data_IF_885579120237
#
_entry.id   IF_885579120237
#
_cell.length_a   1.000
_cell.length_b   1.000
_cell.length_c   1.000
_cell.angle_alpha   90.00
_cell.angle_beta   90.00
_cell.angle_gamma   90.00
#
_symmetry.space_group_name_H-M   'P 1'
#
loop_
_entity.id
_entity.type
_entity.pdbx_description
1 polymer ?
#
# COMPACT_ATOMS: atom_id res chain seq x y z
N UNK A 1 -17.36 -8.08 -4.18
CA UNK A 1 -17.99 -7.34 -2.92
C UNK A 1 -18.24 -8.61 -1.47
N UNK A 2 -17.72 -8.30 -0.57
CA UNK A 2 -18.32 -8.41 0.29
C UNK A 2 -19.71 -9.16 0.88
N UNK A 3 -20.23 -10.10 0.99
CA UNK A 3 -21.34 -11.15 1.39
C UNK A 3 -21.44 -10.82 2.65
N UNK A 4 -22.76 -10.48 3.40
CA UNK A 4 -23.41 -10.96 4.31
C UNK A 4 -24.72 -11.34 4.51
N UNK A 5 -25.10 -12.81 5.06
CA UNK A 5 -26.11 -13.34 4.92
C UNK A 5 -26.46 -13.14 3.29
N UNK A 6 -25.88 -13.39 2.58
CA UNK A 6 -25.97 -13.51 0.85
C UNK A 6 -26.24 -11.96 0.74
N UNK A 7 -26.76 -11.41 1.25
CA UNK A 7 -26.45 -10.11 0.68
C UNK A 7 -25.49 -9.41 0.64
N UNK A 8 -24.90 -7.99 -0.27
CA UNK A 8 -23.97 -7.33 -0.38
C UNK A 8 -23.68 -6.50 1.28
N UNK A 9 -22.98 -6.28 1.44
CA UNK A 9 -22.28 -5.22 2.37
C UNK A 9 -23.05 -3.83 2.31
N UNK A 10 -22.95 -3.49 1.03
CA UNK A 10 -23.63 -2.14 0.58
C UNK A 10 -24.89 -1.96 0.54
N UNK A 11 -25.55 -2.91 -0.04
CA UNK A 11 -27.22 -3.40 0.13
C UNK A 11 -27.16 -3.12 1.52
N UNK A 12 -26.92 -3.63 2.38
CA UNK A 12 -26.82 -4.04 4.07
C UNK A 12 -27.17 -2.45 4.41
N UNK A 13 -25.80 -1.61 4.59
CA UNK A 13 -25.73 -0.49 4.69
C UNK A 13 -26.62 0.77 4.49
N UNK A 14 -27.29 0.85 2.93
CA UNK A 14 -28.28 1.54 2.05
C UNK A 14 -29.25 1.44 2.64
N UNK A 15 -30.04 -0.22 3.16
CA UNK A 15 -31.29 -0.43 4.07
C UNK A 15 -31.14 0.23 5.41
N UNK A 16 -29.84 0.61 6.25
CA UNK A 16 -29.21 0.97 7.24
C UNK A 16 -29.44 2.66 7.32
N UNK A 17 -29.46 2.91 5.78
CA UNK A 17 -29.86 4.29 5.90
C UNK A 17 -30.80 5.05 5.27
N UNK A 18 -31.39 5.99 6.35
CA UNK A 18 -32.94 6.42 6.26
C UNK A 18 -32.92 7.45 5.65
N UNK A 19 -32.06 8.30 5.44
CA UNK A 19 -31.78 9.60 4.52
C UNK A 19 -31.84 9.42 3.26
N UNK A 20 -32.79 9.88 1.97
CA UNK A 20 -32.62 9.72 0.63
C UNK A 20 -31.49 10.07 0.15
N UNK A 21 -31.26 11.98 0.43
CA UNK A 21 -30.10 12.49 -0.01
C UNK A 21 -28.77 11.77 0.06
N UNK A 22 -28.92 10.82 1.28
CA UNK A 22 -27.61 10.30 1.33
C UNK A 22 -27.49 9.26 0.72
N UNK A 23 -28.36 8.24 0.14
CA UNK A 23 -28.68 7.37 -0.82
C UNK A 23 -28.20 7.52 -1.83
N UNK A 24 -28.62 8.49 -2.22
CA UNK A 24 -28.45 9.09 -3.49
C UNK A 24 -27.08 9.43 -3.32
N UNK A 25 -26.70 10.16 -3.05
CA UNK A 25 -25.23 10.23 -3.04
C UNK A 25 -24.06 9.37 -2.82
N UNK A 26 -24.30 8.09 -2.27
CA UNK A 26 -23.56 6.64 -2.22
C UNK A 26 -23.81 6.27 -3.11
N UNK A 27 -24.89 5.75 -4.01
CA UNK A 27 -25.15 5.27 -5.05
C UNK A 27 -24.08 6.05 -6.16
N UNK A 28 -24.32 7.30 -6.38
CA UNK A 28 -23.82 8.11 -6.99
C UNK A 28 -22.00 8.18 -6.76
N UNK A 29 -21.92 7.86 -5.61
CA UNK A 29 -20.10 7.96 -5.61
C UNK A 29 -19.47 6.60 -5.78
N UNK A 30 -20.57 5.22 -5.71
CA UNK A 30 -20.10 4.06 -6.43
C UNK A 30 -20.15 3.94 -7.33
N UNK A 31 -21.13 4.83 -8.68
CA UNK A 31 -21.16 4.87 -9.76
C UNK A 31 -20.25 5.43 -10.72
N UNK A 32 -20.27 6.67 -9.76
CA UNK A 32 -19.26 7.71 -10.70
C UNK A 32 -17.35 6.95 -10.63
N UNK A 33 -17.23 7.29 -9.19
CA UNK A 33 -15.88 6.80 -9.18
C UNK A 33 -15.17 5.28 -8.15
N UNK A 34 -16.14 4.35 -8.13
CA UNK A 34 -15.87 3.03 -8.26
C UNK A 34 -14.78 2.46 -7.73
N UNK A 35 -14.14 3.16 -6.11
CA UNK A 35 -12.73 2.98 -5.45
C UNK A 35 -12.43 2.21 -4.66
N UNK A 36 -11.06 1.56 -5.50
CA UNK A 36 -10.46 0.43 -4.44
C UNK A 36 -10.40 0.62 -3.08
N UNK A 37 -11.20 0.16 -2.23
CA UNK A 37 -11.00 0.20 -0.87
C UNK A 37 -9.86 -1.16 -0.11
N UNK A 38 -9.26 -0.35 0.41
CA UNK A 38 -7.77 -1.01 1.22
C UNK A 38 -8.53 -0.97 2.61
N UNK A 39 -8.25 -1.59 3.44
CA UNK A 39 -8.50 -1.59 5.10
C UNK A 39 -7.54 -2.25 5.73
N UNK A 40 -6.58 -1.37 6.20
CA UNK A 40 -5.23 -1.68 7.20
C UNK A 40 -5.53 -1.74 8.42
N UNK A 41 -5.37 -2.39 9.18
CA UNK A 41 -5.42 -2.77 10.96
C UNK A 41 -3.93 -2.26 11.29
N UNK A 42 -3.38 -1.09 11.66
CA UNK A 42 -1.81 -1.00 11.84
C UNK A 42 -1.42 -1.38 13.10
N UNK A 43 -2.19 -1.91 14.69
CA UNK A 43 -1.87 -2.95 15.35
C UNK A 43 -1.30 -3.96 14.73
N UNK A 44 -1.56 -4.96 13.85
CA UNK A 44 -1.67 -5.87 13.56
C UNK A 44 -0.17 -5.64 12.85
N UNK A 45 -0.04 -5.00 11.94
CA UNK A 45 0.99 -4.78 10.93
C UNK A 45 2.42 -4.26 11.55
N UNK A 46 2.01 -3.39 12.83
CA UNK A 46 3.38 -2.99 13.38
C UNK A 46 3.98 -4.15 14.33
N UNK A 47 3.79 -5.09 14.52
CA UNK A 47 4.14 -6.47 15.23
C UNK A 47 5.33 -6.67 14.49
N UNK A 48 5.35 -6.68 13.44
CA UNK A 48 6.84 -7.21 12.69
C UNK A 48 8.01 -6.31 12.82
N UNK A 49 8.47 -5.50 14.12
CA UNK A 49 9.37 -5.26 14.41
C UNK A 49 10.08 -4.17 13.72
N UNK A 50 10.03 -3.41 12.47
CA UNK A 50 9.89 -2.10 11.87
C UNK A 50 9.22 -1.56 12.17
N UNK A 51 10.02 -0.22 12.32
CA UNK A 51 9.02 1.00 12.70
C UNK A 51 8.81 1.62 10.88
N UNK A 52 7.78 1.17 10.32
CA UNK A 52 7.56 1.26 8.94
C UNK A 52 6.68 2.85 9.69
N UNK A 53 7.08 3.55 8.43
CA UNK A 53 6.03 4.96 8.49
C UNK A 53 4.87 4.43 7.77
N UNK A 54 3.60 5.03 8.09
CA UNK A 54 2.02 4.95 7.33
C UNK A 54 2.17 4.68 5.94
N UNK A 55 2.70 5.18 5.51
CA UNK A 55 3.00 5.32 4.13
C UNK A 55 3.43 3.94 3.10
N UNK A 56 4.78 3.81 3.80
CA UNK A 56 5.34 2.67 3.82
C UNK A 56 3.99 0.87 3.86
N UNK A 57 3.55 1.25 5.47
CA UNK A 57 1.82 0.20 5.09
C UNK A 57 1.45 0.19 4.45
N UNK A 58 0.83 1.23 3.88
CA UNK A 58 -0.07 1.64 2.62
C UNK A 58 0.42 1.34 1.75
N UNK A 59 1.56 1.35 1.33
CA UNK A 59 2.42 0.64 0.20
C UNK A 59 2.71 -0.58 -0.04
N UNK A 60 3.19 -1.22 0.68
CA UNK A 60 3.32 -2.80 1.44
C UNK A 60 2.27 -3.48 1.19
N UNK A 61 0.88 -3.43 2.19
CA UNK A 61 -0.12 -3.62 1.58
C UNK A 61 -1.12 -3.96 0.56
N UNK A 62 -1.02 -2.28 0.03
CA UNK A 62 -1.00 -2.86 -1.56
C UNK A 62 -0.76 -3.64 -2.38
N UNK A 63 0.94 -3.81 -2.43
CA UNK A 63 1.48 -4.84 -3.04
C UNK A 63 1.67 -5.95 -2.62
N UNK A 64 0.80 -6.08 -1.23
CA UNK A 64 0.43 -7.80 -1.49
C UNK A 64 -1.34 -7.74 -2.15
N UNK A 65 -1.56 -6.73 -1.70
CA UNK A 65 -3.36 -7.10 -2.32
C UNK A 65 -3.01 -7.35 -3.88
N UNK A 66 -2.60 -6.63 -4.82
CA UNK A 66 -2.26 -6.56 -5.85
C UNK A 66 -1.35 -8.25 -6.24
N UNK A 67 -0.82 -8.95 -5.41
CA UNK A 67 -0.37 -10.54 -5.45
C UNK A 67 1.11 -10.55 -5.73
N UNK A 68 1.57 -9.82 -5.02
CA UNK A 68 3.06 -9.78 -4.45
C UNK A 68 3.36 -10.97 -3.13
N UNK A 69 3.87 -11.78 -3.60
CA UNK A 69 3.89 -12.75 -2.39
C UNK A 69 5.24 -12.28 -1.26
N UNK A 70 6.35 -11.33 -2.20
CA UNK A 70 7.38 -11.44 -1.63
C UNK A 70 7.41 -10.81 0.09
N UNK A 71 8.23 -10.58 0.68
CA UNK A 71 8.08 -10.63 2.28
C UNK A 71 9.07 -9.61 2.64
N UNK A 72 10.30 -9.59 1.66
CA UNK A 72 11.13 -8.60 1.73
C UNK A 72 10.91 -7.53 1.08
N UNK A 73 10.80 -5.86 1.68
CA UNK A 73 10.77 -4.64 1.22
C UNK A 73 11.14 -4.51 -0.38
N UNK A 74 12.52 -4.71 -0.17
CA UNK A 74 13.40 -4.60 -1.12
C UNK A 74 13.24 -5.50 -2.59
N UNK A 75 12.69 -6.39 -1.86
CA UNK A 75 12.26 -7.49 -2.98
C UNK A 75 10.57 -7.26 -3.78
N UNK A 76 10.00 -6.52 -3.00
CA UNK A 76 8.41 -6.18 -2.87
C UNK A 76 8.71 -4.79 -4.11
N UNK A 77 9.49 -4.03 -3.90
CA UNK A 77 9.51 -2.87 -4.80
C UNK A 77 10.53 -3.40 -5.76
N UNK A 78 11.05 -3.69 -6.12
CA UNK A 78 12.14 -4.93 -7.07
C UNK A 78 10.99 -5.57 -8.07
N UNK A 79 10.22 -6.00 -7.19
CA UNK A 79 8.74 -6.62 -8.35
C UNK A 79 8.16 -5.43 -8.65
N UNK A 80 7.24 -5.03 -8.11
CA UNK A 80 6.45 -3.64 -8.48
C UNK A 80 7.35 -2.94 -9.27
N UNK A 81 8.46 -2.80 -9.90
CA UNK A 81 9.11 -1.88 -11.03
C UNK A 81 8.88 -2.97 -12.27
N UNK A 82 9.61 -4.13 -12.17
CA UNK A 82 8.99 -5.22 -12.81
C UNK A 82 8.02 -5.23 -13.47
N UNK A 83 6.74 -5.09 -12.89
CA UNK A 83 5.37 -4.91 -12.90
C UNK A 83 4.98 -3.83 -13.74
N UNK A 84 5.35 -2.85 -13.34
CA UNK A 84 5.58 -1.41 -13.77
C UNK A 84 5.77 -1.03 -15.32
N UNK A 85 7.22 -1.72 -15.39
CA UNK A 85 8.22 -1.64 -16.87
C UNK A 85 7.49 -2.77 -17.28
N UNK A 86 6.27 -4.03 -17.17
CA UNK A 86 5.81 -4.77 -18.12
C UNK A 86 6.69 -5.96 -18.39
N UNK A 87 7.68 -5.83 -17.16
CA UNK A 87 9.20 -7.01 -17.65
C UNK A 87 9.01 -7.73 -16.63
N UNK A 88 7.95 -8.26 -15.59
CA UNK A 88 7.92 -9.58 -14.67
C UNK A 88 7.59 -10.65 -15.66
N UNK A 89 7.13 -11.00 -16.36
CA UNK A 89 7.33 -12.05 -16.94
C UNK A 89 8.28 -12.59 -18.04
N UNK A 90 9.17 -11.61 -18.07
CA UNK A 90 10.57 -11.97 -19.02
C UNK A 90 11.24 -12.21 -17.66
N UNK A 91 11.16 -11.75 -16.61
CA UNK A 91 11.83 -12.13 -15.22
C UNK A 91 11.73 -13.65 -14.57
N UNK A 92 10.76 -13.79 -14.87
CA UNK A 92 10.28 -15.37 -14.66
C UNK A 92 10.84 -16.14 -15.43
N UNK A 93 10.53 -15.82 -16.85
CA UNK A 93 11.14 -16.92 -17.80
C UNK A 93 12.66 -17.15 -17.60
N UNK A 94 13.31 -15.55 -16.99
CA UNK A 94 14.96 -15.93 -16.90
C UNK A 94 14.87 -16.80 -15.59
N UNK A 95 14.32 -16.79 -14.12
CA UNK A 95 14.51 -17.77 -13.35
C UNK A 95 13.85 -18.83 -13.58
N UNK A 96 12.99 -19.21 -14.61
CA UNK A 96 12.45 -20.70 -14.80
C UNK A 96 13.53 -21.21 -16.06
N UNK A 97 14.40 -20.65 -16.85
CA UNK A 97 15.57 -21.27 -17.58
C UNK A 97 16.91 -21.53 -16.44
N UNK A 98 17.12 -20.89 -15.21
CA UNK A 98 17.54 -21.76 -14.26
C UNK A 98 16.99 -22.68 -13.07
N UNK A 99 15.78 -23.26 -13.95
CA UNK A 99 15.66 -24.80 -12.92
C UNK A 99 14.71 -24.16 -12.02
N UNK A 100 14.08 -23.06 -11.94
CA UNK A 100 13.19 -22.45 -10.58
C UNK A 100 12.10 -22.22 -10.88
N UNK A 101 11.03 -22.02 -10.28
CA UNK A 101 9.82 -21.41 -10.42
C UNK A 101 9.42 -20.28 -9.73
N UNK A 102 9.86 -18.99 -9.71
CA UNK A 102 9.37 -17.90 -9.37
C UNK A 102 8.35 -17.83 -8.11
N UNK A 103 6.86 -18.06 -8.78
CA UNK A 103 5.87 -18.30 -7.74
C UNK A 103 6.17 -18.95 -6.69
N UNK A 104 7.02 -19.35 -6.73
CA UNK A 104 7.27 -20.93 -5.49
C UNK A 104 8.47 -19.96 -4.45
N UNK A 105 9.35 -19.51 -4.84
CA UNK A 105 10.70 -18.93 -4.31
C UNK A 105 10.46 -17.78 -4.17
N UNK A 106 8.99 -16.94 -4.46
CA UNK A 106 9.27 -15.18 -4.33
C UNK A 106 8.99 -14.96 -2.65
N UNK A 107 8.46 -16.04 -2.27
CA UNK A 107 8.33 -15.65 -0.91
C UNK A 107 9.47 -16.14 -0.06
N UNK A 108 10.64 -17.00 -0.19
CA UNK A 108 11.74 -17.53 0.38
C UNK A 108 12.83 -16.08 0.40
N UNK A 109 12.63 -15.47 1.21
CA UNK A 109 13.53 -14.66 0.61
C UNK A 109 15.25 -14.29 0.76
N UNK A 110 15.98 -14.86 0.98
CA UNK A 110 17.15 -15.76 0.61
C UNK A 110 17.34 -16.41 -0.82
N UNK A 111 16.55 -16.77 -1.29
CA UNK A 111 16.75 -17.42 -2.67
C UNK A 111 16.18 -16.64 -3.04
N UNK A 112 14.96 -16.10 -3.00
CA UNK A 112 14.19 -14.79 -4.21
C UNK A 112 14.99 -13.82 -4.16
N UNK A 113 16.13 -13.42 -3.67
CA UNK A 113 17.31 -11.87 -3.35
C UNK A 113 18.10 -12.26 -4.04
N UNK A 114 18.41 -13.68 -3.98
CA UNK A 114 19.87 -14.15 -5.23
C UNK A 114 19.41 -14.15 -6.29
N UNK A 115 17.82 -14.91 -7.03
CA UNK A 115 17.91 -14.10 -8.62
C UNK A 115 17.18 -13.24 -8.97
N UNK A 116 16.85 -12.40 -7.56
CA UNK A 116 16.49 -10.98 -7.75
C UNK A 116 17.89 -10.22 -8.38
N UNK A 117 19.34 -10.34 -7.69
CA UNK A 117 20.38 -9.25 -7.59
C UNK A 117 21.03 -10.19 -8.86
N UNK A 118 20.93 -11.45 -9.18
CA UNK A 118 21.42 -11.56 -10.08
C UNK A 118 21.16 -11.43 -11.66
N UNK A 119 19.78 -10.98 -12.13
CA UNK A 119 18.64 -10.69 -13.23
C UNK A 119 18.54 -9.40 -13.30
N UNK A 120 19.07 -8.64 -11.55
CA UNK A 120 18.75 -7.11 -12.01
C UNK A 120 18.93 -6.20 -12.85
N UNK A 121 20.70 -6.36 -13.31
CA UNK A 121 21.18 -5.54 -13.95
C UNK A 121 21.10 -6.01 -15.36
N UNK A 122 20.39 -7.38 -15.82
CA UNK A 122 20.15 -7.69 -17.28
C UNK A 122 18.70 -7.04 -17.28
N UNK A 123 17.59 -6.77 -16.61
CA UNK A 123 16.32 -6.65 -17.12
C UNK A 123 16.00 -5.14 -16.69
N UNK A 124 16.48 -4.40 -15.90
CA UNK A 124 16.64 -3.26 -15.31
C UNK A 124 17.77 -2.62 -15.32
N UNK A 125 18.57 -2.24 -16.18
CA UNK A 125 19.69 -2.06 -16.23
C UNK A 125 19.73 -0.49 -16.08
N UNK A 126 18.74 0.41 -16.63
CA UNK A 126 18.46 1.75 -15.79
C UNK A 126 18.60 1.96 -14.75
N UNK A 127 18.10 0.72 -13.71
CA UNK A 127 18.08 0.93 -12.06
C UNK A 127 19.21 0.73 -11.60
N UNK A 128 19.68 -0.33 -12.13
CA UNK A 128 20.92 -1.65 -11.58
C UNK A 128 22.14 -2.00 -12.43
N UNK A 129 23.09 -1.25 -12.28
CA UNK A 129 24.38 -1.75 -12.94
C UNK A 129 24.96 -2.53 -12.65
N UNK A 130 24.82 -3.35 -11.27
CA UNK A 130 25.45 -4.37 -11.43
C UNK A 130 24.58 -5.52 -10.49
N UNK A 131 25.18 -6.52 -9.58
CA UNK A 131 24.31 -7.36 -8.59
C UNK A 131 24.92 -6.98 -6.87
N UNK A 132 26.06 -6.40 -7.33
CA UNK A 132 26.44 -5.15 -5.83
C UNK A 132 25.34 -4.48 -6.19
N UNK A 133 25.64 -3.73 -6.12
CA UNK A 133 24.32 -2.51 -6.46
C UNK A 133 22.91 -3.10 -6.39
N UNK A 134 22.63 -3.81 -6.48
CA UNK A 134 21.27 -4.11 -5.88
C UNK A 134 21.25 -4.27 -5.12
N UNK A 135 22.69 -5.64 -4.73
CA UNK A 135 22.89 -5.76 -3.17
C UNK A 135 22.89 -4.60 -2.32
N UNK A 136 23.69 -3.48 -2.27
CA UNK A 136 24.03 -2.29 -1.71
C UNK A 136 22.89 -1.74 -1.19
N UNK A 137 21.71 -1.94 -2.05
CA UNK A 137 20.33 -0.60 -1.91
C UNK A 137 19.61 -1.01 -0.74
N UNK A 138 19.55 -0.05 0.12
CA UNK A 138 18.69 0.34 1.12
C UNK A 138 17.05 0.11 0.89
N UNK A 139 16.40 0.13 1.29
CA UNK A 139 15.03 0.36 1.07
C UNK A 139 14.73 1.52 0.94
N UNK A 140 15.33 2.05 2.00
CA UNK A 140 14.78 4.12 2.55
C UNK A 140 15.25 4.33 1.37
N UNK A 141 16.16 3.88 0.12
CA UNK A 141 16.79 5.09 -0.55
C UNK A 141 16.39 4.88 -1.83
N UNK A 142 15.43 4.01 -2.22
CA UNK A 142 15.53 3.21 -3.81
C UNK A 142 14.62 4.52 -4.67
N UNK A 143 13.27 5.31 -3.74
CA UNK A 143 12.45 5.75 -4.26
C UNK A 143 11.67 7.08 -3.19
N UNK A 144 11.44 8.15 -4.05
CA UNK A 144 10.26 9.06 -3.20
C UNK A 144 9.32 8.60 -2.87
N UNK A 145 8.56 8.95 -1.87
CA UNK A 145 7.07 8.77 -1.52
C UNK A 145 5.93 8.91 -2.66
N UNK A 146 5.80 9.73 -3.65
CA UNK A 146 5.25 10.51 -4.17
C UNK A 146 5.51 9.24 -5.48
N UNK A 147 6.54 8.70 -6.13
CA UNK A 147 6.88 8.06 -7.04
C UNK A 147 6.57 6.15 -6.90
N UNK A 148 6.11 6.32 -5.14
CA UNK A 148 5.91 4.85 -4.67
C UNK A 148 4.37 5.15 -4.90
N UNK A 149 3.57 6.16 -4.67
CA UNK A 149 2.44 6.12 -4.53
C UNK A 149 1.98 6.27 -6.38
N UNK A 150 1.84 7.11 -7.20
CA UNK A 150 2.20 6.58 -8.52
C UNK A 150 2.14 5.24 -9.31
N UNK A 151 2.89 4.90 -8.56
CA UNK A 151 3.63 3.11 -9.15
C UNK A 151 2.56 2.47 -8.72
N UNK A 152 2.07 3.13 -7.38
CA UNK A 152 0.58 1.71 -6.52
C UNK A 152 -0.70 2.38 -7.69
N UNK A 153 -0.67 3.84 -7.83
CA UNK A 153 -1.74 3.87 -8.62
C UNK A 153 -1.68 2.90 -9.95
N UNK A 154 -1.18 3.25 -11.03
CA UNK A 154 -0.47 2.48 -12.14
C UNK A 154 -0.70 0.77 -11.67
N UNK A 155 -0.28 0.34 -11.12
CA UNK A 155 -0.36 -1.17 -10.18
C UNK A 155 -2.02 -1.75 -10.32
N UNK A 156 -2.21 -0.59 -9.60
CA UNK A 156 -3.97 -0.77 -9.09
C UNK A 156 -5.05 -0.86 -10.14
N UNK A 157 -4.39 0.26 -11.24
CA UNK A 157 -5.31 0.27 -12.39
C UNK A 157 -4.99 -0.72 -13.67
N UNK A 158 -4.09 -1.19 -13.44
CA UNK A 158 -3.73 -2.56 -14.14
C UNK A 158 -4.83 -3.49 -13.84
N UNK A 159 -4.58 -4.03 -12.29
CA UNK A 159 -4.41 -4.97 -12.29
C UNK A 159 -6.56 -4.96 -11.58
N UNK A 160 -6.78 -3.91 -11.54
CA UNK A 160 -8.33 -3.87 -10.40
C UNK A 160 -9.26 -3.27 -11.99
N UNK A 161 -8.75 -2.13 -13.00
CA UNK A 161 -9.30 -1.04 -13.82
C UNK A 161 -9.80 -0.31 -12.95
N UNK A 162 -8.98 -0.02 -11.22
CA UNK A 162 -9.55 1.22 -10.69
C UNK A 162 -8.62 2.32 -10.54
N UNK A 163 -9.97 3.81 -10.45
CA UNK A 163 -8.36 5.07 -11.08
C UNK A 163 -8.48 5.61 -9.49
N UNK A 164 -9.38 5.29 -8.50
CA UNK A 164 -9.12 5.51 -7.17
C UNK A 164 -9.04 4.74 -5.84
N UNK A 165 -8.44 5.52 -4.84
CA UNK A 165 -8.06 4.14 -3.96
C UNK A 165 -8.24 4.73 -2.51
N UNK A 166 -9.36 4.04 -1.68
CA UNK A 166 -9.58 4.54 -0.51
C UNK A 166 -9.06 3.76 0.04
N UNK A 167 -8.50 4.38 1.76
CA UNK A 167 -7.11 3.97 2.96
C UNK A 167 -8.13 3.81 4.00
N UNK A 168 -8.11 3.12 4.45
CA UNK A 168 -9.07 2.84 5.63
C UNK A 168 -7.99 2.45 6.72
N UNK A 169 -7.75 3.38 7.29
CA UNK A 169 -6.60 2.82 8.71
C UNK A 169 -7.07 2.95 9.95
N UNK A 170 -7.35 1.41 10.54
CA UNK A 170 -7.70 1.33 12.11
C UNK A 170 -6.76 1.70 12.87
N UNK A 171 -7.18 2.17 14.12
CA UNK A 171 -6.10 2.17 15.40
C UNK A 171 -4.82 3.10 15.04
N UNK A 172 -5.45 4.09 14.15
CA UNK A 172 -4.26 5.51 13.55
C UNK A 172 -3.35 6.10 15.09
N UNK A 173 -4.57 6.63 15.84
CA UNK A 173 -4.03 6.86 17.04
C UNK A 173 -3.40 6.46 17.89
N UNK A 174 -3.53 4.98 18.38
CA UNK A 174 -2.34 4.11 18.67
C UNK A 174 -1.14 4.15 18.18
N UNK A 175 -1.50 4.10 16.92
CA UNK A 175 0.06 3.20 16.29
C UNK A 175 1.02 4.87 16.13
N UNK A 176 0.34 5.72 15.51
CA UNK A 176 1.16 7.19 15.71
C UNK A 176 1.61 7.45 17.44
N UNK A 177 0.79 7.24 18.35
CA UNK A 177 0.65 7.91 19.53
C UNK A 177 1.76 7.92 20.06
N UNK A 178 2.40 9.14 20.46
CA UNK A 178 3.46 9.43 20.98
C UNK A 178 4.82 9.83 20.19
N UNK A 179 4.64 9.02 18.79
CA UNK A 179 6.03 9.24 17.86
C UNK A 179 5.42 10.44 17.42
N UNK A 180 6.71 11.95 17.54
CA UNK A 180 6.21 12.72 16.63
C UNK A 180 7.04 12.52 15.25
N UNK A 181 7.60 11.26 15.07
CA UNK A 181 8.75 11.20 13.67
C UNK A 181 7.29 10.61 13.29
N UNK A 182 6.65 9.79 13.90
CA UNK A 182 5.46 9.05 12.80
C UNK A 182 4.53 10.16 12.41
N UNK A 183 4.34 10.88 13.38
CA UNK A 183 2.99 12.02 13.32
C UNK A 183 3.46 13.15 12.00
N UNK A 184 4.73 13.44 12.26
CA UNK A 184 4.74 14.00 10.79
C UNK A 184 4.88 13.54 9.76
N UNK A 185 5.63 12.33 9.79
CA UNK A 185 5.77 11.61 8.58
C UNK A 185 3.86 11.15 8.02
N UNK A 186 3.06 11.05 8.75
CA UNK A 186 2.33 10.61 8.19
C UNK A 186 1.42 11.86 7.77
N UNK A 187 1.63 13.40 8.79
CA UNK A 187 1.18 14.47 7.97
C UNK A 187 1.92 15.20 6.39
N UNK A 188 3.22 14.39 6.51
CA UNK A 188 4.10 14.57 5.25
C UNK A 188 3.27 13.90 4.14
N UNK A 189 2.95 12.48 4.33
CA UNK A 189 1.81 11.98 3.39
C UNK A 189 0.70 12.59 3.06
N UNK A 190 -0.37 12.82 4.05
CA UNK A 190 -1.30 13.62 3.78
C UNK A 190 -0.91 15.23 2.75
N UNK A 191 -0.04 15.58 3.24
CA UNK A 191 0.49 16.87 1.97
C UNK A 191 0.86 16.61 0.79
N UNK A 192 1.35 15.00 0.61
CA UNK A 192 1.49 14.85 -0.50
C UNK A 192 0.16 14.03 -1.89
N UNK A 193 -0.46 13.26 -0.34
CA UNK A 193 -1.77 12.65 -1.11
C UNK A 193 -2.49 13.94 -1.55
N UNK A 194 -2.98 15.00 -1.10
CA UNK A 194 -3.72 16.42 -1.14
C UNK A 194 -3.05 17.10 -2.48
N UNK A 195 -1.65 16.93 -2.35
CA UNK A 195 -1.08 18.02 -3.01
C UNK A 195 -1.05 17.14 -4.68
N UNK A 196 -0.67 16.31 -5.26
CA UNK A 196 -0.45 15.62 -5.96
C UNK A 196 -1.17 14.62 -6.55
N UNK A 197 -1.93 13.73 -5.72
CA UNK A 197 -3.17 12.92 -6.13
C UNK A 197 -4.09 13.59 -6.35
N UNK A 198 -4.89 14.75 -5.44
CA UNK A 198 -5.91 15.44 -6.19
C UNK A 198 -7.37 14.88 -5.84
N UNK A 199 -7.62 13.90 -4.93
CA UNK A 199 -8.76 13.03 -4.76
C UNK A 199 -8.36 12.02 -5.51
N UNK A 200 -7.59 11.18 -6.13
CA UNK A 200 -7.45 9.67 -6.79
C UNK A 200 -6.97 8.88 -5.32
N UNK A 201 -6.16 9.38 -4.56
CA UNK A 201 -6.29 8.69 -3.16
C UNK A 201 -6.63 9.26 -1.72
N UNK A 202 -7.48 8.67 -1.29
CA UNK A 202 -7.80 9.24 0.14
C UNK A 202 -7.74 8.20 0.97
N UNK A 203 -7.60 9.19 2.25
CA UNK A 203 -7.20 7.94 3.73
C UNK A 203 -7.86 8.58 4.65
N UNK A 204 -8.73 7.51 5.01
CA UNK A 204 -9.80 7.66 6.28
C UNK A 204 -8.93 6.72 7.81
N UNK A 205 -8.74 7.55 8.60
CA UNK A 205 -8.47 7.25 9.97
C UNK A 205 -9.63 7.22 10.96
N UNK A 206 -9.81 5.78 11.56
CA UNK A 206 -10.12 5.46 12.99
C UNK A 206 -8.95 5.66 13.93
N UNK A 207 -9.87 5.83 15.12
CA UNK A 207 -9.16 6.21 16.62
C UNK A 207 -10.13 5.19 18.07
N UNK A 208 -9.94 4.77 18.53
CA UNK A 208 -10.79 3.99 19.60
C UNK A 208 -10.93 4.94 20.90
N UNK A 209 -9.94 5.91 20.92
CA UNK A 209 -9.23 6.83 22.00
C UNK A 209 -10.42 7.98 22.09
N UNK A 210 -11.48 7.95 22.79
CA UNK A 210 -12.18 9.16 23.37
C UNK A 210 -10.91 10.59 23.43
N UNK A 211 -11.23 11.31 23.05
CA UNK A 211 -10.38 12.08 23.53
C UNK A 211 -10.80 12.86 24.70
N UNK A 212 -10.28 11.76 26.14
CA UNK A 212 -10.58 12.20 27.45
C UNK A 212 -9.89 13.41 27.80
N UNK A 213 -9.86 14.33 28.31
CA UNK A 213 -9.86 15.74 28.89
C UNK A 213 -8.66 15.72 29.69
N UNK A 214 -8.40 14.63 30.16
CA UNK A 214 -7.15 13.97 31.31
C UNK A 214 -5.84 13.09 30.77
N UNK A 215 -5.36 13.55 29.13
CA UNK A 215 -4.48 13.02 28.51
C UNK A 215 -3.65 14.23 28.13
N UNK A 216 -3.13 15.28 28.38
CA UNK A 216 -2.40 16.32 27.51
C UNK A 216 -1.54 16.20 26.63
N UNK A 217 -0.89 15.00 26.31
CA UNK A 217 -0.41 14.31 25.15
C UNK A 217 -1.33 13.82 23.89
N UNK A 218 -2.71 13.98 23.95
CA UNK A 218 -3.74 13.41 23.01
C UNK A 218 -4.34 14.62 22.17
N UNK A 219 -4.19 15.85 22.71
CA UNK A 219 -4.28 17.31 21.85
C UNK A 219 -3.59 17.43 20.59
N UNK A 220 -4.09 16.23 19.67
CA UNK A 220 -4.05 17.25 18.07
C UNK A 220 -4.64 18.36 17.81
N UNK A 221 -3.84 19.11 17.62
CA UNK A 221 -4.21 20.53 17.55
C UNK A 221 -5.39 21.11 16.36
N UNK A 222 -6.42 20.71 16.74
CA UNK A 222 -7.23 21.45 15.28
C UNK A 222 -7.48 22.77 15.26
N UNK A 223 -6.31 22.79 13.81
CA UNK A 223 -6.79 24.11 13.72
C UNK A 223 -6.77 23.94 11.97
#
# INVERSE_FOLDING_TARGET
>A
SLKVDGISFGEKLMNRIEDNALKTLHRAVIQKYDPLVIMIDLTTEATAGITSTVSDIMYYETLKLIGIKATDPKLMDFISILQEEGKYDQFCEMVKAEGKDWEVIQSKKLIANKYAAKFAPVILPEYFSSSEEYNAIKVESVENETDRFKRLCSLVKQKYSKERIIYVLDEIGQYVGGSEDLIRSMQGTMQILKSQFKGNVWLIGTAQQTLTEDNPQAQVNSD
#
